data_IF_835478063274
#
_entry.id   IF_835478063274
#
_cell.length_a   1.000
_cell.length_b   1.000
_cell.length_c   1.000
_cell.angle_alpha   90.00
_cell.angle_beta   90.00
_cell.angle_gamma   90.00
#
_symmetry.space_group_name_H-M   'P 1'
#
loop_
_entity.id
_entity.type
_entity.pdbx_description
1 polymer ?
#
# COMPACT_ATOMS: atom_id res chain seq x y z
N UNK A 1 -9.00 17.47 0.65
CA UNK A 1 -8.01 17.17 1.67
C UNK A 1 -8.69 17.55 2.56
N UNK A 2 -7.90 17.06 4.08
CA UNK A 2 -8.71 16.75 4.88
C UNK A 2 -9.06 18.69 5.80
N UNK A 3 -8.25 19.77 5.51
CA UNK A 3 -8.22 20.48 5.61
C UNK A 3 -9.44 21.61 4.49
N UNK A 4 -10.01 20.27 4.37
CA UNK A 4 -11.52 21.29 3.47
C UNK A 4 -11.02 21.78 2.20
N UNK A 5 -9.72 21.86 1.61
CA UNK A 5 -9.54 22.91 0.40
C UNK A 5 -9.44 21.47 -0.44
N UNK A 6 -9.20 22.18 -1.94
CA UNK A 6 -9.70 21.69 -3.04
C UNK A 6 -8.08 21.32 -3.88
N UNK A 7 -8.04 20.32 -4.09
CA UNK A 7 -6.52 20.02 -4.80
C UNK A 7 -6.51 19.20 -6.12
N UNK A 8 -5.75 20.50 -7.48
CA UNK A 8 -6.18 19.89 -8.72
C UNK A 8 -5.62 18.15 -9.05
N UNK A 9 -6.29 17.47 -8.99
CA UNK A 9 -5.92 15.96 -9.10
C UNK A 9 -5.42 15.68 -10.47
N UNK A 10 -6.23 16.27 -11.73
CA UNK A 10 -5.71 16.03 -13.16
C UNK A 10 -6.33 16.81 -13.85
N UNK A 11 -6.40 16.62 -15.33
CA UNK A 11 -6.92 18.16 -16.54
C UNK A 11 -7.34 17.08 -17.51
N UNK A 12 -8.34 17.37 -17.62
CA UNK A 12 -8.82 16.34 -19.01
C UNK A 12 -9.63 17.89 -20.08
N UNK A 13 -9.52 17.78 -21.44
CA UNK A 13 -9.48 18.53 -22.30
C UNK A 13 -10.15 18.36 -23.25
N UNK A 14 -11.14 18.88 -23.92
CA UNK A 14 -11.74 18.43 -25.66
C UNK A 14 -11.21 19.79 -26.22
N UNK A 15 -10.38 19.37 -27.19
CA UNK A 15 -9.69 20.29 -28.09
C UNK A 15 -9.90 20.58 -29.50
N UNK A 16 -11.21 20.22 -29.81
CA UNK A 16 -11.70 20.17 -30.86
C UNK A 16 -11.12 19.47 -31.97
N UNK A 17 -11.17 20.18 -32.95
CA UNK A 17 -10.36 19.97 -34.33
C UNK A 17 -9.13 21.18 -34.70
N UNK A 18 -9.22 22.12 -33.87
CA UNK A 18 -7.81 23.18 -34.09
C UNK A 18 -6.71 22.58 -34.06
N UNK A 19 -6.02 21.88 -33.44
CA UNK A 19 -4.62 21.00 -33.76
C UNK A 19 -4.60 19.84 -34.71
N UNK A 20 -6.06 19.24 -35.03
CA UNK A 20 -5.86 18.37 -36.14
C UNK A 20 -5.85 19.48 -37.26
N UNK A 21 -6.48 20.71 -37.52
CA UNK A 21 -6.31 21.40 -38.31
C UNK A 21 -4.59 21.88 -38.68
N UNK A 22 -4.53 22.19 -37.78
CA UNK A 22 -2.93 22.67 -37.66
C UNK A 22 -1.74 21.49 -38.08
N UNK A 23 -1.90 20.20 -37.48
CA UNK A 23 -1.34 19.32 -37.89
C UNK A 23 -1.70 18.23 -38.95
N UNK A 24 -2.70 18.73 -39.70
CA UNK A 24 -3.08 18.06 -41.00
C UNK A 24 -3.49 17.06 -40.51
N UNK A 25 -4.32 16.32 -39.32
CA UNK A 25 -4.50 14.87 -38.56
C UNK A 25 -6.01 14.86 -39.41
N UNK A 26 -5.94 14.17 -40.89
CA UNK A 26 -7.63 13.94 -40.90
C UNK A 26 -8.00 12.40 -40.87
N UNK A 27 -9.33 11.94 -40.93
CA UNK A 27 -9.79 11.01 -41.00
C UNK A 27 -10.82 11.13 -42.35
N UNK A 28 -10.77 9.54 -42.99
CA UNK A 28 -12.11 9.85 -43.63
C UNK A 28 -13.80 8.78 -43.16
N UNK A 29 -14.50 9.85 -43.28
CA UNK A 29 -16.12 9.41 -42.56
C UNK A 29 -16.80 8.37 -42.79
N UNK A 30 -17.60 8.08 -42.49
CA UNK A 30 -18.41 7.04 -43.15
C UNK A 30 -18.99 7.16 -44.33
N UNK A 31 -19.13 8.13 -45.46
CA UNK A 31 -19.65 8.95 -46.33
C UNK A 31 -18.43 9.10 -47.07
N UNK A 32 -17.05 8.52 -47.08
CA UNK A 32 -16.12 9.19 -47.94
C UNK A 32 -15.17 10.60 -47.83
N UNK A 33 -15.75 10.99 -46.85
CA UNK A 33 -15.39 12.81 -47.24
C UNK A 33 -14.16 12.64 -45.88
N UNK A 34 -13.25 13.65 -46.38
CA UNK A 34 -11.89 13.86 -45.46
C UNK A 34 -12.77 15.13 -44.56
N UNK A 35 -12.76 14.64 -42.75
CA UNK A 35 -12.38 15.40 -41.92
C UNK A 35 -11.05 15.78 -41.11
N UNK A 36 -11.24 16.73 -40.29
CA UNK A 36 -10.41 17.03 -39.27
C UNK A 36 -10.66 15.97 -38.21
N UNK A 37 -9.30 15.58 -37.12
CA UNK A 37 -9.83 15.28 -35.67
C UNK A 37 -10.19 15.67 -34.87
N UNK A 38 -11.62 15.43 -34.12
CA UNK A 38 -11.34 16.02 -32.94
C UNK A 38 -10.45 15.63 -31.87
N UNK A 39 -9.80 15.93 -30.78
CA UNK A 39 -8.65 15.98 -30.48
C UNK A 39 -9.30 15.59 -28.29
N UNK A 40 -8.59 15.10 -27.61
CA UNK A 40 -8.66 14.98 -26.76
C UNK A 40 -7.25 14.67 -25.77
N UNK A 41 -7.01 15.81 -24.24
CA UNK A 41 -6.05 15.28 -23.94
C UNK A 41 -6.39 15.27 -22.30
N UNK A 42 -5.47 14.69 -21.53
CA UNK A 42 -5.75 14.24 -20.43
C UNK A 42 -4.33 13.86 -19.46
N UNK A 43 -4.22 15.15 -18.88
CA UNK A 43 -2.87 15.21 -17.69
C UNK A 43 -3.09 14.91 -16.27
N UNK A 44 -2.11 14.25 -16.19
CA UNK A 44 -1.96 14.00 -14.51
C UNK A 44 -0.79 14.15 -14.06
N UNK A 45 0.06 14.57 -12.63
CA UNK A 45 1.36 14.67 -12.68
C UNK A 45 1.49 14.26 -11.79
N UNK A 46 2.61 14.43 -10.63
CA UNK A 46 3.94 13.86 -9.66
C UNK A 46 2.88 14.64 -8.23
N UNK A 47 1.65 15.50 -8.82
CA UNK A 47 1.21 16.29 -7.54
C UNK A 47 0.08 15.36 -6.90
N UNK A 48 -0.40 14.44 -7.90
CA UNK A 48 -1.27 13.01 -6.91
C UNK A 48 -0.46 12.47 -5.94
N UNK A 49 0.84 12.23 -5.60
CA UNK A 49 1.46 11.97 -4.36
C UNK A 49 1.21 12.61 -3.35
N UNK A 50 1.59 14.03 -3.62
CA UNK A 50 1.07 14.96 -2.50
C UNK A 50 -0.60 14.79 -2.16
N UNK A 51 -1.41 15.03 -2.76
CA UNK A 51 -2.88 14.44 -2.99
C UNK A 51 -2.72 13.33 -1.68
N UNK A 52 -2.58 12.33 -2.06
CA UNK A 52 -2.43 10.68 -1.42
C UNK A 52 -1.95 10.73 0.36
N UNK A 53 -0.92 12.05 0.22
CA UNK A 53 -0.50 12.46 1.34
C UNK A 53 -0.85 13.09 2.59
N UNK A 54 -1.64 13.93 1.71
CA UNK A 54 -2.56 15.24 2.13
C UNK A 54 -3.75 14.86 2.79
N UNK A 55 -4.50 13.91 1.92
CA UNK A 55 -5.34 13.25 2.29
C UNK A 55 -5.36 12.02 3.55
N UNK A 56 -4.29 11.43 3.41
CA UNK A 56 -4.61 9.90 4.10
C UNK A 56 -2.75 10.21 5.17
N UNK A 57 -2.66 11.46 5.62
CA UNK A 57 -1.64 11.12 6.37
C UNK A 57 -2.16 11.84 7.66
N UNK A 58 -1.21 11.12 8.57
CA UNK A 58 -1.65 11.88 10.02
C UNK A 58 -0.33 12.03 10.69
N UNK A 59 0.02 12.54 12.16
CA UNK A 59 1.47 12.61 12.97
C UNK A 59 2.25 11.47 12.91
N UNK A 60 1.53 10.54 12.20
CA UNK A 60 3.02 9.01 12.43
C UNK A 60 3.06 8.89 10.92
N UNK A 61 2.62 9.67 10.24
CA UNK A 61 2.75 9.18 8.89
C UNK A 61 2.18 9.04 7.62
N UNK A 62 2.02 8.25 6.94
CA UNK A 62 1.15 8.08 5.84
C UNK A 62 -0.03 6.94 6.03
N UNK A 63 -0.81 6.88 5.96
CA UNK A 63 -1.99 5.72 6.29
C UNK A 63 -2.31 5.01 4.64
N UNK A 64 -1.84 4.48 4.19
CA UNK A 64 -2.24 4.34 2.51
C UNK A 64 -3.29 3.12 2.77
N UNK A 65 -4.04 3.41 1.67
CA UNK A 65 -5.28 2.54 1.78
C UNK A 65 -4.61 1.36 1.05
N UNK A 66 -5.29 0.05 1.26
CA UNK A 66 -4.74 -1.19 1.07
C UNK A 66 -4.45 -1.66 -0.41
N UNK A 67 -5.70 -0.85 -1.35
CA UNK A 67 -5.47 -1.14 -2.55
C UNK A 67 -4.11 -0.45 -3.03
N UNK A 68 -3.86 0.67 -2.99
CA UNK A 68 -2.78 1.81 -3.73
C UNK A 68 -1.29 0.72 -2.54
N UNK A 69 -1.29 0.31 -1.48
CA UNK A 69 -0.47 0.52 -0.48
C UNK A 69 0.74 -0.82 -1.55
N UNK A 70 1.70 -0.51 -1.52
CA UNK A 70 3.11 -0.93 -2.45
C UNK A 70 3.54 -2.62 -1.41
N UNK A 71 3.02 -2.33 -0.32
CA UNK A 71 3.44 -3.60 0.66
C UNK A 71 1.68 -3.54 1.70
N UNK A 72 0.87 -4.78 1.42
CA UNK A 72 -0.29 -4.60 2.11
C UNK A 72 -0.47 -4.88 3.43
N UNK A 73 0.91 -6.15 4.19
CA UNK A 73 1.64 -7.40 4.74
C UNK A 73 2.50 -6.82 5.03
N UNK A 74 3.14 -6.51 5.78
CA UNK A 74 4.94 -6.42 6.26
C UNK A 74 4.89 -7.03 7.78
N UNK A 75 6.14 -8.15 7.19
CA UNK A 75 6.23 -9.32 8.73
C UNK A 75 7.71 -8.36 8.96
N UNK A 76 8.11 -8.82 10.56
CA UNK A 76 9.05 -8.26 10.63
C UNK A 76 8.94 -9.03 11.47
N UNK A 77 10.20 -10.27 11.56
CA UNK A 77 10.92 -11.22 12.73
C UNK A 77 11.56 -10.47 13.76
N UNK A 78 11.59 -10.70 15.10
CA UNK A 78 12.23 -10.22 15.96
C UNK A 78 13.07 -11.17 16.69
N UNK A 79 14.03 -11.18 15.74
CA UNK A 79 15.52 -11.84 15.84
C UNK A 79 16.65 -10.98 17.21
N UNK A 80 17.14 -12.10 17.85
CA UNK A 80 17.63 -11.88 18.99
C UNK A 80 19.48 -12.14 18.90
N UNK A 81 19.86 -12.61 17.76
CA UNK A 81 21.05 -12.95 17.41
C UNK A 81 21.44 -14.52 18.32
N UNK A 82 20.76 -15.17 17.90
CA UNK A 82 20.59 -16.41 18.73
C UNK A 82 20.17 -17.60 18.12
N UNK A 83 20.48 -18.49 18.21
CA UNK A 83 20.03 -20.39 17.83
C UNK A 83 18.71 -20.39 17.55
N UNK A 84 17.54 -19.49 18.01
CA UNK A 84 16.02 -19.73 17.78
C UNK A 84 16.00 -18.88 16.25
N UNK A 85 16.41 -17.87 15.98
CA UNK A 85 16.35 -17.33 15.05
C UNK A 85 16.02 -17.56 13.34
N UNK A 86 16.83 -18.54 13.10
CA UNK A 86 16.54 -18.99 11.97
C UNK A 86 14.87 -20.02 12.08
N UNK A 87 14.64 -20.56 13.08
CA UNK A 87 13.35 -21.07 13.26
C UNK A 87 12.28 -19.79 13.12
N UNK A 88 12.73 -19.01 13.93
CA UNK A 88 11.55 -17.35 13.16
C UNK A 88 11.66 -16.70 12.23
N UNK A 89 12.75 -16.76 11.19
CA UNK A 89 12.68 -16.40 10.03
C UNK A 89 11.91 -17.87 9.29
N UNK A 90 12.12 -18.91 9.40
CA UNK A 90 11.47 -20.18 8.70
C UNK A 90 10.09 -20.31 8.73
N UNK A 91 9.38 -20.05 9.91
CA UNK A 91 8.13 -19.89 10.53
C UNK A 91 7.56 -18.50 9.71
N UNK A 92 8.15 -17.23 9.43
CA UNK A 92 7.75 -16.00 8.97
C UNK A 92 7.60 -16.22 7.07
N UNK A 93 8.76 -16.91 6.88
CA UNK A 93 8.71 -17.27 5.56
C UNK A 93 7.94 -17.90 5.18
N UNK A 94 7.39 -19.01 5.78
CA UNK A 94 5.77 -19.94 6.02
C UNK A 94 4.59 -19.05 5.53
N UNK A 95 4.54 -18.43 7.08
CA UNK A 95 3.28 -17.16 7.07
C UNK A 95 3.57 -16.25 5.93
N UNK A 96 4.97 -16.01 5.11
CA UNK A 96 4.28 -14.97 3.49
C UNK A 96 3.81 -16.36 2.60
N UNK A 97 4.37 -16.96 2.45
CA UNK A 97 4.10 -18.02 1.67
C UNK A 97 2.03 -18.42 1.39
N UNK A 98 2.39 -18.62 3.00
CA UNK A 98 0.45 -18.36 2.79
C UNK A 98 -0.47 -17.44 2.26
N UNK A 99 0.10 -16.18 2.98
CA UNK A 99 -0.67 -14.86 2.93
C UNK A 99 -0.42 -14.69 1.86
N UNK A 100 0.88 -14.66 0.61
CA UNK A 100 0.81 -14.72 -0.98
C UNK A 100 0.06 -15.40 -1.57
N UNK A 101 -0.44 -16.72 -1.34
CA UNK A 101 -1.38 -17.47 -1.88
C UNK A 101 -2.80 -16.71 -2.29
N UNK A 102 -3.19 -15.61 -1.19
CA UNK A 102 -4.58 -15.28 -1.36
C UNK A 102 -4.31 -14.28 -2.05
N UNK A 103 -5.99 -13.99 -2.53
CA UNK A 103 -6.10 -12.97 -3.18
C UNK A 103 -7.00 -11.60 -2.69
N UNK A 104 -6.48 -10.11 -2.39
CA UNK A 104 -7.85 -9.19 -2.16
C UNK A 104 -7.31 -7.99 -3.06
N UNK A 105 -8.94 -7.81 -3.20
CA UNK A 105 -9.25 -6.53 -4.57
C UNK A 105 -9.01 -7.21 -6.15
N UNK A 106 -8.78 -8.84 -5.95
CA UNK A 106 -8.61 -9.39 -7.54
C UNK A 106 -7.63 -9.46 -7.51
N UNK A 107 -6.68 -9.43 -6.68
CA UNK A 107 -5.25 -9.45 -6.96
C UNK A 107 -4.64 -9.85 -5.66
N UNK A 108 -3.11 -10.96 -6.18
CA UNK A 108 -2.76 -11.33 -5.12
C UNK A 108 -2.09 -10.46 -3.98
N UNK A 109 -2.05 -10.66 -3.33
CA UNK A 109 -1.73 -10.05 -1.47
C UNK A 109 -0.22 -9.51 -1.76
N UNK A 110 -0.02 -8.04 -1.47
CA UNK A 110 1.37 -8.03 -1.34
C UNK A 110 2.15 -8.04 -0.38
N UNK A 111 2.93 -8.86 -0.15
CA UNK A 111 3.59 -9.27 1.30
C UNK A 111 4.72 -8.88 1.35
N UNK A 112 5.50 -8.39 2.19
CA UNK A 112 6.85 -7.84 2.40
C UNK A 112 7.60 -8.59 3.87
N UNK A 113 8.06 -9.47 3.41
CA UNK A 113 9.28 -9.91 4.41
C UNK A 113 10.30 -9.21 5.43
N UNK A 114 10.68 -8.31 5.99
CA UNK A 114 11.83 -7.61 6.07
C UNK A 114 12.84 -7.76 7.34
N UNK A 115 13.52 -8.03 6.63
CA UNK A 115 14.82 -9.23 6.71
C UNK A 115 15.93 -8.35 6.79
N UNK A 116 15.86 -7.01 6.96
CA UNK A 116 16.84 -6.29 7.56
C UNK A 116 17.61 -5.89 8.71
N UNK A 117 18.90 -5.76 9.03
CA UNK A 117 19.82 -6.09 9.95
C UNK A 117 19.90 -4.59 11.07
N UNK A 118 18.45 -4.36 11.25
CA UNK A 118 18.21 -3.24 12.32
C UNK A 118 16.76 -4.24 13.30
N UNK A 119 17.26 -2.57 14.29
CA UNK A 119 16.50 -3.61 15.66
C UNK A 119 14.55 -3.52 15.21
N UNK A 120 13.59 -4.05 15.56
CA UNK A 120 12.60 -4.43 14.73
C UNK A 120 11.52 -3.31 15.23
N UNK A 121 11.98 -2.74 16.50
CA UNK A 121 10.95 -1.08 16.52
C UNK A 121 11.43 -0.06 16.06
N UNK A 122 12.63 -0.27 15.15
CA UNK A 122 13.17 0.79 13.65
C UNK A 122 12.14 0.47 12.95
N UNK A 123 12.29 -0.47 12.30
CA UNK A 123 11.38 -1.59 11.29
C UNK A 123 9.57 -1.45 11.52
N UNK A 124 9.46 -1.40 12.88
CA UNK A 124 8.16 -1.19 12.91
C UNK A 124 7.90 0.65 12.30
N UNK A 125 8.49 1.73 13.01
CA UNK A 125 8.37 3.07 12.69
C UNK A 125 8.24 3.14 11.68
N UNK A 126 9.51 2.58 10.84
CA UNK A 126 9.80 2.91 9.09
C UNK A 126 8.57 2.43 8.84
N UNK A 127 7.91 1.53 9.02
CA UNK A 127 6.56 1.04 8.10
C UNK A 127 5.36 1.77 8.47
N UNK A 128 5.03 2.14 9.87
CA UNK A 128 4.09 3.20 10.15
C UNK A 128 4.48 4.03 9.76
N UNK A 129 5.32 4.67 9.86
CA UNK A 129 5.64 6.21 8.49
C UNK A 129 5.38 6.08 7.04
N UNK A 130 5.68 4.93 6.52
CA UNK A 130 5.24 4.81 5.39
C UNK A 130 3.90 4.21 4.72
N UNK A 131 3.33 3.89 5.88
CA UNK A 131 1.68 3.87 6.18
C UNK A 131 1.43 1.97 5.70
N UNK A 132 2.37 1.21 5.95
CA UNK A 132 1.78 -0.17 5.59
C UNK A 132 0.70 -0.66 6.50
N UNK A 133 -0.42 -0.89 6.01
CA UNK A 133 -1.61 -1.22 6.49
C UNK A 133 -1.67 -1.97 7.86
N UNK A 134 -1.14 -3.17 7.11
CA UNK A 134 -0.68 -4.15 8.33
C UNK A 134 0.61 -4.41 8.69
N UNK A 135 0.91 -4.42 9.95
CA UNK A 135 2.36 -4.86 10.14
C UNK A 135 2.16 -6.31 11.31
N UNK A 136 3.09 -7.10 11.09
CA UNK A 136 2.94 -8.11 11.56
C UNK A 136 4.19 -9.03 12.29
N UNK A 137 4.83 -8.74 13.70
CA UNK A 137 5.98 -8.83 14.17
C UNK A 137 5.67 -10.64 15.17
N UNK A 138 6.64 -11.20 14.79
CA UNK A 138 7.03 -12.61 14.95
C UNK A 138 8.26 -12.65 15.62
N UNK A 139 8.00 -13.11 16.90
CA UNK A 139 9.00 -13.12 17.43
C UNK A 139 8.90 -15.04 18.35
N UNK A 140 9.74 -15.48 18.94
CA UNK A 140 9.99 -16.76 19.49
C UNK A 140 8.99 -17.31 20.20
N UNK A 141 8.35 -16.58 21.06
CA UNK A 141 6.79 -16.49 21.97
C UNK A 141 6.12 -17.18 20.69
N UNK A 142 5.57 -16.23 19.77
CA UNK A 142 4.99 -16.21 19.24
C UNK A 142 4.89 -17.40 18.41
N UNK A 143 5.97 -17.95 17.38
CA UNK A 143 5.93 -18.94 17.03
C UNK A 143 5.75 -20.18 17.98
N UNK A 144 5.86 -20.43 19.47
CA UNK A 144 5.62 -21.07 19.79
C UNK A 144 4.28 -21.17 19.98
N UNK A 145 3.49 -20.11 20.31
CA UNK A 145 2.06 -20.01 20.81
C UNK A 145 1.55 -20.56 19.06
N UNK A 146 2.02 -20.29 18.09
CA UNK A 146 1.64 -20.32 16.85
C UNK A 146 0.39 -19.34 16.12
N UNK A 147 1.09 -17.98 16.72
CA UNK A 147 0.49 -16.55 16.94
C UNK A 147 0.86 -15.54 15.83
N UNK A 148 0.48 -14.52 15.95
CA UNK A 148 1.45 -13.26 15.10
C UNK A 148 0.77 -11.91 15.95
N UNK A 149 1.51 -10.92 16.32
CA UNK A 149 1.19 -9.89 16.51
C UNK A 149 1.14 -8.97 15.72
N UNK A 150 -0.15 -8.72 15.53
CA UNK A 150 -1.06 -7.74 14.61
C UNK A 150 -1.33 -6.57 15.16
N UNK A 151 -0.55 -5.33 13.92
CA UNK A 151 -0.81 -3.97 14.23
C UNK A 151 -1.41 -3.19 12.94
N UNK A 152 -2.38 -2.73 13.37
CA UNK A 152 -3.12 -1.90 12.22
C UNK A 152 -2.66 -0.65 11.89
N UNK A 153 -2.46 -0.39 11.06
CA UNK A 153 -1.97 1.21 10.69
C UNK A 153 -3.08 2.53 10.60
N UNK A 154 -4.54 2.02 10.66
CA UNK A 154 -5.74 2.83 10.45
C UNK A 154 -6.03 3.01 12.14
N UNK A 155 -5.74 1.72 12.86
CA UNK A 155 -6.12 1.56 14.93
C UNK A 155 -4.68 1.81 15.14
N UNK A 156 -3.64 2.35 15.00
CA UNK A 156 -2.56 2.02 15.94
C UNK A 156 -1.95 2.48 17.36
N UNK A 157 -2.95 3.32 18.06
CA UNK A 157 -3.19 3.24 19.28
C UNK A 157 -5.06 2.82 19.81
N UNK A 158 -4.31 2.59 21.25
CA UNK A 158 -5.69 2.11 22.45
C UNK A 158 -6.08 3.56 22.67
N UNK A 159 -7.17 3.25 23.62
CA UNK A 159 -7.23 4.54 24.51
C UNK A 159 -6.21 5.27 25.53
N UNK A 160 -5.88 3.71 25.91
CA UNK A 160 -4.52 4.31 27.00
C UNK A 160 -3.09 5.23 26.38
N UNK A 161 -3.12 5.35 25.03
CA UNK A 161 -2.19 5.94 23.81
C UNK A 161 -1.06 4.91 23.69
N UNK A 162 -1.19 3.30 24.24
CA UNK A 162 -0.35 1.98 23.65
C UNK A 162 -0.28 1.86 22.66
N UNK A 163 0.25 1.82 22.05
CA UNK A 163 0.32 0.55 20.60
C UNK A 163 -0.84 -0.59 20.69
N UNK A 164 -1.77 -0.53 19.63
CA UNK A 164 -2.69 -1.45 19.80
C UNK A 164 -2.15 -2.61 18.75
N UNK A 165 -1.64 -3.15 19.54
CA UNK A 165 -1.05 -4.70 19.22
C UNK A 165 -2.40 -5.78 19.43
N UNK A 166 -2.80 -6.76 18.42
CA UNK A 166 -3.55 -8.15 18.86
C UNK A 166 -2.64 -9.09 18.14
N UNK A 167 -3.19 -10.40 19.60
CA UNK A 167 -2.25 -11.58 19.25
C UNK A 167 -2.94 -12.31 19.02
N UNK A 168 -3.06 -12.96 17.31
CA UNK A 168 -3.95 -13.69 16.49
C UNK A 168 -3.78 -14.84 16.63
N UNK A 169 -4.25 -15.78 16.33
CA UNK A 169 -3.64 -17.21 15.75
C UNK A 169 -3.34 -16.87 14.48
N UNK A 170 -2.21 -17.60 14.07
CA UNK A 170 -1.50 -17.49 12.51
C UNK A 170 -2.97 -17.73 11.93
N UNK A 171 -3.72 -19.29 12.32
CA UNK A 171 -4.84 -19.94 11.01
C UNK A 171 -5.95 -18.79 10.65
N UNK A 172 -6.28 -17.80 12.15
CA UNK A 172 -7.23 -16.82 11.63
C UNK A 172 -7.18 -15.77 11.51
N UNK A 173 -5.84 -15.01 11.58
CA UNK A 173 -5.37 -14.59 10.98
C UNK A 173 -5.01 -14.48 9.02
N UNK A 174 -4.67 -15.60 9.05
CA UNK A 174 -4.42 -16.58 7.27
C UNK A 174 -6.20 -16.06 6.82
N UNK A 175 -6.86 -16.31 7.77
CA UNK A 175 -8.65 -16.82 6.99
C UNK A 175 -8.97 -15.54 7.33
N UNK A 176 -9.00 -14.07 8.03
CA UNK A 176 -9.47 -13.22 8.11
C UNK A 176 -9.14 -12.29 7.22
#
# INVERSE_FOLDING_TARGET
MQDGKALQAGTSHYLGTGFAEASGIKYQDKDGNQQFAHTTSWGVSTRMIGGVIMTHGDDDGLRCPPQIAPHQIVIIPMLRDNDEDEAVLAYCRSLRLELLALNVFGEPLRVLLDTKATKASNKRWSWVKKGAPIIVEVGPRDMGEGKAAVIRRDNLYKDDGKLATAFTPRTEFVAS
#
